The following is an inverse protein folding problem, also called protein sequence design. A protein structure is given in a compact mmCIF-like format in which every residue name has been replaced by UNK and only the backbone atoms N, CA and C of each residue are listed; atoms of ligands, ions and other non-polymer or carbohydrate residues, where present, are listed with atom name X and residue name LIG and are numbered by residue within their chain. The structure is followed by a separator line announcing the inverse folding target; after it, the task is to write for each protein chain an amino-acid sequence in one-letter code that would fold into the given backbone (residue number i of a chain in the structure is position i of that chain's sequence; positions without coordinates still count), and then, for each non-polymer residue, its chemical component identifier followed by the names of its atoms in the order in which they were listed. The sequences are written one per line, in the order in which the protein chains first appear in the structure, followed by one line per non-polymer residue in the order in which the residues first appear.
data_IF_358027433116
#
_entry.id   IF_358027433116
#
_cell.length_a   1.000
_cell.length_b   1.000
_cell.length_c   1.000
_cell.angle_alpha   90.00
_cell.angle_beta   90.00
_cell.angle_gamma   90.00
#
_symmetry.space_group_name_H-M   'P 1'
#
loop_
_entity.id
_entity.type
_entity.pdbx_description
1 polymer ?
#
# COMPACT_ATOMS: atom_id res chain seq x y z
N UNK A 1 -2.85 1.24 7.38
CA UNK A 1 -4.28 0.90 6.48
C UNK A 1 -3.66 -0.40 6.05
N UNK A 2 -4.64 -1.10 5.77
CA UNK A 2 -4.03 -2.38 5.51
C UNK A 2 -4.41 -3.54 5.95
N UNK A 3 -3.44 -4.72 6.01
CA UNK A 3 -3.85 -6.26 6.99
C UNK A 3 -3.43 -6.19 8.06
N UNK A 4 -3.96 -6.30 9.25
CA UNK A 4 -3.18 -5.63 10.90
C UNK A 4 -1.70 -7.20 11.13
N UNK A 5 -0.88 -6.72 11.36
CA UNK A 5 0.24 -6.90 11.71
C UNK A 5 1.13 -8.17 10.70
N UNK A 6 0.47 -8.34 9.39
CA UNK A 6 0.87 -8.48 8.43
C UNK A 6 2.31 -8.34 8.25
N UNK A 7 3.05 -6.84 8.47
CA UNK A 7 4.34 -7.07 8.36
C UNK A 7 5.27 -7.79 8.87
N UNK A 8 5.21 -7.45 10.37
CA UNK A 8 5.72 -8.13 11.53
C UNK A 8 5.79 -9.48 11.67
N UNK A 9 4.67 -9.85 10.71
CA UNK A 9 4.58 -11.57 11.12
C UNK A 9 5.40 -11.96 9.37
N UNK A 10 5.28 -11.38 8.30
CA UNK A 10 6.10 -11.97 7.20
C UNK A 10 7.82 -11.62 7.45
N UNK A 11 8.42 -10.76 8.46
CA UNK A 11 9.54 -10.25 8.97
C UNK A 11 9.66 -11.83 9.99
N UNK A 12 8.95 -12.43 10.87
CA UNK A 12 9.58 -13.34 11.49
C UNK A 12 9.37 -14.56 11.03
N UNK A 13 8.69 -14.44 9.98
CA UNK A 13 8.33 -16.35 9.20
C UNK A 13 8.88 -15.86 7.47
N UNK A 14 9.06 -15.16 7.34
CA UNK A 14 9.49 -15.22 5.96
C UNK A 14 10.97 -14.48 5.49
N UNK A 15 11.92 -14.75 5.72
CA UNK A 15 13.34 -13.75 6.04
C UNK A 15 13.50 -13.81 4.50
N UNK A 16 13.37 -14.30 3.45
CA UNK A 16 13.57 -14.78 2.19
C UNK A 16 12.64 -13.76 1.09
N UNK A 17 11.33 -13.74 1.79
CA UNK A 17 10.44 -13.07 1.18
C UNK A 17 10.52 -11.50 1.06
N UNK A 18 11.11 -11.09 1.98
CA UNK A 18 11.22 -9.30 1.98
C UNK A 18 13.33 -9.80 1.56
N UNK A 19 13.40 -8.68 0.33
CA UNK A 19 14.54 -8.79 0.03
C UNK A 19 14.86 -7.26 0.08
N UNK A 20 16.26 -6.92 0.58
CA UNK A 20 16.76 -5.24 0.87
C UNK A 20 17.30 -5.01 -0.96
N UNK A 21 16.90 -4.04 -1.50
CA UNK A 21 17.47 -3.88 -2.91
C UNK A 21 17.50 -2.54 -3.13
N UNK A 22 18.71 -2.46 -4.41
CA UNK A 22 18.89 -1.04 -4.54
C UNK A 22 18.51 -0.95 -5.80
N UNK A 23 18.33 0.52 -5.77
CA UNK A 23 17.40 1.16 -7.59
C UNK A 23 18.61 0.55 -8.76
N UNK A 24 19.97 0.49 -8.66
CA UNK A 24 20.63 -0.76 -9.30
C UNK A 24 20.31 -2.04 -9.55
N UNK A 25 19.32 -2.63 -9.32
CA UNK A 25 18.96 -3.91 -9.44
C UNK A 25 17.59 -3.50 -9.71
N UNK A 26 17.21 -2.12 -9.90
CA UNK A 26 15.56 -2.22 -10.32
C UNK A 26 15.95 -1.62 -11.87
N UNK A 27 16.95 -1.62 -12.31
CA UNK A 27 17.53 -0.71 -13.67
C UNK A 27 16.87 -1.57 -15.01
N UNK A 28 15.98 -0.36 -15.27
CA UNK A 28 15.02 -1.23 -16.65
C UNK A 28 14.24 -1.69 -16.32
N UNK A 29 13.45 -1.63 -15.09
CA UNK A 29 12.63 -2.23 -14.77
C UNK A 29 10.98 -0.98 -14.61
N UNK A 30 9.82 -1.31 -15.05
CA UNK A 30 8.86 -0.94 -14.91
C UNK A 30 8.40 -1.19 -13.41
N UNK A 31 8.13 0.41 -13.17
CA UNK A 31 7.35 0.04 -11.83
C UNK A 31 5.86 1.11 -11.77
N UNK A 32 4.80 0.58 -11.58
CA UNK A 32 3.55 1.36 -11.10
C UNK A 32 3.81 1.91 -9.63
N UNK A 33 3.79 3.07 -9.63
CA UNK A 33 3.30 3.89 -8.37
C UNK A 33 2.50 4.81 -7.76
N UNK A 34 2.26 4.39 -6.38
CA UNK A 34 1.26 4.95 -5.49
C UNK A 34 1.61 5.84 -5.08
N UNK A 35 1.26 7.37 -6.04
CA UNK A 35 2.22 8.59 -6.10
C UNK A 35 1.35 9.44 -4.55
N UNK A 36 0.57 9.34 -4.67
CA UNK A 36 -0.05 9.97 -3.28
C UNK A 36 0.00 9.79 -1.92
N UNK A 37 0.81 8.25 -1.73
CA UNK A 37 1.62 8.26 -0.24
C UNK A 37 2.46 9.36 -0.45
N UNK A 38 3.54 9.21 -1.50
CA UNK A 38 4.94 10.33 -1.64
C UNK A 38 4.67 11.35 -1.14
N UNK A 39 3.26 11.51 -1.95
CA UNK A 39 2.93 13.28 -1.83
C UNK A 39 2.71 13.81 -0.59
N UNK A 40 1.88 12.69 0.60
CA UNK A 40 1.62 13.29 1.50
C UNK A 40 2.95 13.04 2.72
N UNK A 41 4.18 12.23 2.06
CA UNK A 41 5.14 11.95 3.10
C UNK A 41 5.96 13.15 2.35
N UNK A 42 6.36 13.74 1.62
CA UNK A 42 7.03 14.45 0.75
C UNK A 42 6.76 16.26 1.40
N UNK A 43 5.55 16.50 1.44
CA UNK A 43 4.69 17.77 1.94
C UNK A 43 4.63 17.44 3.77
N UNK A 44 4.90 16.95 3.93
CA UNK A 44 5.09 16.47 5.70
C UNK A 44 6.25 17.19 6.11
N UNK A 45 7.20 17.52 4.90
CA UNK A 45 8.84 17.94 4.84
C UNK A 45 9.10 19.62 4.44
N UNK A 46 7.38 19.63 3.85
CA UNK A 46 7.46 21.30 3.32
C UNK A 46 8.34 21.47 1.74
N UNK A 47 8.45 19.48 1.27
CA UNK A 47 10.01 19.35 0.04
C UNK A 47 9.50 18.33 -0.77
N UNK A 48 7.68 18.90 -1.14
CA UNK A 48 6.84 18.24 -2.23
C UNK A 48 7.31 18.74 -3.55
N UNK A 49 7.79 19.31 -4.22
CA UNK A 49 7.99 19.69 -5.93
C UNK A 49 9.50 19.18 -5.58
N UNK A 50 10.22 19.39 -4.91
CA UNK A 50 12.12 19.07 -4.68
C UNK A 50 12.06 17.19 -5.19
N UNK A 51 11.53 16.88 -3.95
CA UNK A 51 11.56 15.29 -3.48
C UNK A 51 10.63 14.60 -4.75
N UNK A 52 9.48 15.24 -5.37
CA UNK A 52 9.27 14.77 -6.33
C UNK A 52 10.29 14.58 -7.45
N UNK A 53 10.94 15.81 -7.83
CA UNK A 53 11.68 16.42 -8.83
C UNK A 53 12.86 15.27 -9.01
N UNK A 54 13.48 15.37 -7.69
CA UNK A 54 14.42 14.22 -7.06
C UNK A 54 13.95 12.78 -7.42
N UNK A 55 13.49 12.45 -7.35
CA UNK A 55 12.38 10.70 -7.17
C UNK A 55 12.16 10.56 -8.96
N UNK A 56 11.72 11.42 -10.02
CA UNK A 56 11.66 11.19 -11.19
C UNK A 56 12.94 11.67 -12.02
N UNK A 57 13.90 12.19 -11.57
CA UNK A 57 15.62 12.60 -11.67
C UNK A 57 15.71 11.05 -11.70
N UNK A 58 16.06 10.38 -10.37
CA UNK A 58 16.61 9.26 -9.97
C UNK A 58 15.86 7.60 -10.79
N UNK A 59 14.29 7.74 -11.19
CA UNK A 59 13.39 7.27 -12.07
C UNK A 59 14.37 7.37 -13.56
N UNK A 60 14.56 8.45 -13.88
CA UNK A 60 15.76 8.20 -15.47
C UNK A 60 17.39 7.83 -15.22
N UNK A 61 17.81 8.49 -14.32
CA UNK A 61 18.95 7.93 -14.26
C UNK A 61 19.39 6.41 -13.73
N UNK A 62 18.09 5.37 -13.21
CA UNK A 62 18.40 4.13 -13.55
C UNK A 62 17.73 3.24 -14.31
N UNK A 63 17.28 4.62 -15.34
CA UNK A 63 16.25 4.23 -16.67
C UNK A 63 15.39 2.95 -15.87
N UNK A 64 14.30 3.28 -14.97
CA UNK A 64 13.62 3.17 -14.39
C UNK A 64 12.09 3.47 -14.86
N UNK A 65 11.38 2.55 -15.70
CA UNK A 65 10.03 3.29 -16.61
C UNK A 65 9.07 3.39 -15.58
N UNK A 66 8.70 4.71 -14.49
CA UNK A 66 7.58 4.68 -14.26
C UNK A 66 6.56 5.27 -14.19
N UNK A 67 5.04 4.50 -13.93
CA UNK A 67 3.41 4.88 -14.12
C UNK A 67 2.95 5.29 -13.03
N UNK A 68 2.73 6.47 -12.72
CA UNK A 68 2.19 7.13 -11.57
C UNK A 68 0.60 7.21 -11.56
N UNK A 69 0.23 7.07 -10.50
CA UNK A 69 -0.87 6.86 -10.25
C UNK A 69 -1.71 7.61 -9.13
N UNK A 70 -2.27 9.04 -9.38
CA UNK A 70 -2.77 10.03 -8.35
C UNK A 70 -4.29 9.24 -7.87
N UNK A 71 -4.52 9.19 -6.82
CA UNK A 71 -5.72 8.95 -6.23
C UNK A 71 -6.93 10.08 -6.86
N UNK A 72 -8.02 9.34 -7.18
CA UNK A 72 -9.57 9.84 -8.02
C UNK A 72 -10.41 10.60 -6.21
N UNK A 73 -11.78 10.57 -6.97
CA UNK A 73 -12.81 10.06 -6.01
C UNK A 73 -13.04 9.74 -5.07
N UNK A 74 -13.10 9.51 -3.55
CA UNK A 74 -13.53 9.07 -2.59
C UNK A 74 -14.68 7.66 -2.87
N UNK A 75 -14.74 6.53 -2.85
CA UNK A 75 -16.46 5.91 -2.94
C UNK A 75 -17.18 6.41 -2.00
N UNK A 76 -18.26 6.01 -2.21
CA UNK A 76 -19.23 6.52 -1.31
C UNK A 76 -19.50 5.71 0.39
N UNK A 77 -18.86 4.77 -0.21
CA UNK A 77 -18.75 3.88 1.30
C UNK A 77 -17.40 4.11 2.25
N UNK A 78 -16.56 4.92 1.87
CA UNK A 78 -15.55 5.31 2.62
C UNK A 78 -15.61 6.74 3.37
N UNK A 79 -17.12 7.15 3.52
CA UNK A 79 -17.07 8.37 4.30
C UNK A 79 -17.13 8.25 5.75
N UNK A 80 -17.36 7.05 6.47
CA UNK A 80 -16.80 6.99 8.06
C UNK A 80 -15.33 7.26 8.24
N UNK A 81 -14.67 5.97 6.98
CA UNK A 81 -13.22 6.38 7.21
C UNK A 81 -12.41 7.94 7.23
N UNK A 82 -13.39 8.49 6.11
CA UNK A 82 -12.44 10.11 5.69
C UNK A 82 -13.10 10.96 7.20
N UNK A 83 -14.43 10.75 7.34
CA UNK A 83 -14.53 11.40 8.54
C UNK A 83 -13.93 11.05 10.68
N UNK A 84 -13.49 9.57 10.46
CA UNK A 84 -12.08 9.21 11.00
C UNK A 84 -10.87 9.92 11.01
N UNK A 85 -10.66 9.77 9.63
CA UNK A 85 -9.19 10.46 9.37
C UNK A 85 -9.47 11.85 9.87
N UNK A 86 -10.76 12.29 9.30
CA UNK A 86 -10.70 14.36 9.72
C UNK A 86 -10.35 14.17 11.17
N UNK A 87 -11.43 13.02 11.90
CA UNK A 87 -11.07 14.12 13.60
C UNK A 87 -9.86 13.48 14.24
N UNK A 88 -9.24 12.66 14.08
CA UNK A 88 -7.93 11.90 13.88
C UNK A 88 -6.53 13.68 13.66
N UNK A 89 -7.05 13.77 12.54
CA UNK A 89 -6.17 15.39 12.20
C UNK A 89 -6.29 16.28 12.71
N UNK A 90 -7.82 16.97 12.98
CA UNK A 90 -8.05 17.78 14.31
C UNK A 90 -7.41 17.46 15.33
N UNK A 91 -7.94 16.10 15.99
CA UNK A 91 -6.88 16.24 17.26
C UNK A 91 -5.31 16.28 17.23
N UNK A 92 -4.77 15.92 15.95
CA UNK A 92 -2.85 15.93 16.27
C UNK A 92 -2.69 17.41 15.72
N UNK A 93 -3.51 17.90 15.33
CA UNK A 93 -3.48 19.52 14.92
C UNK A 93 -3.40 20.41 16.12
N UNK A 94 -4.95 19.91 17.52
CA UNK A 94 -5.14 20.77 18.74
C UNK A 94 -3.64 20.36 19.42
N UNK A 95 -3.33 19.33 19.37
CA UNK A 95 -1.98 18.64 19.90
C UNK A 95 -0.90 19.23 19.72
N UNK A 96 -0.82 19.64 18.57
CA UNK A 96 0.87 20.25 18.03
C UNK A 96 0.58 21.39 17.90
N UNK A 97 -0.65 22.11 17.84
CA UNK A 97 -0.53 23.75 18.32
C UNK A 97 -0.56 23.73 20.04
N UNK A 98 -0.61 23.31 20.72
CA UNK A 98 -0.97 23.23 21.98
C UNK A 98 0.87 22.85 22.44
N UNK A 99 1.68 22.09 21.85
CA UNK A 99 3.32 21.96 21.99
C UNK A 99 4.06 22.73 21.45
N UNK A 100 3.64 24.03 20.06
CA UNK A 100 3.66 24.79 19.73
C UNK A 100 4.33 26.10 20.74
N UNK A 101 2.51 26.54 21.28
CA UNK A 101 2.27 27.50 22.07
C UNK A 101 3.29 27.44 23.68
N UNK A 102 3.51 26.18 23.92
CA UNK A 102 4.33 25.75 25.03
C UNK A 102 5.62 25.52 24.89
N UNK A 103 6.04 26.05 24.17
CA UNK A 103 7.58 26.09 23.54
C UNK A 103 8.38 25.13 23.85
N UNK A 104 8.00 23.53 23.50
CA UNK A 104 8.35 22.07 23.93
C UNK A 104 9.53 22.08 22.39
N UNK A 105 10.41 21.32 23.08
CA UNK A 105 11.54 21.34 22.90
C UNK A 105 11.46 19.75 22.24
N UNK A 106 10.50 19.19 22.18
CA UNK A 106 10.47 17.50 21.57
C UNK A 106 9.66 17.66 20.27
N UNK A 107 10.74 17.73 19.76
CA UNK A 107 10.99 17.81 18.23
C UNK A 107 10.50 16.76 17.21
N UNK A 108 11.10 15.08 18.15
CA UNK A 108 9.98 14.29 17.09
C UNK A 108 8.52 14.07 17.25
N UNK A 109 8.29 14.44 18.40
CA UNK A 109 6.96 14.32 18.59
C UNK A 109 6.23 15.56 18.02
N UNK A 110 6.34 16.74 17.67
CA UNK A 110 6.28 18.23 16.61
C UNK A 110 6.54 17.25 15.16
N UNK A 111 7.22 16.68 15.08
CA UNK A 111 7.54 16.42 13.00
C UNK A 111 6.58 15.15 13.29
N UNK A 112 6.32 14.30 13.84
CA UNK A 112 4.99 13.47 13.94
C UNK A 112 3.67 13.79 13.62
N UNK A 113 3.48 14.82 14.94
CA UNK A 113 1.86 15.47 14.58
C UNK A 113 1.91 16.00 14.03
N UNK A 114 2.88 17.24 12.95
CA UNK A 114 3.15 17.71 12.10
C UNK A 114 2.80 16.66 10.10
N UNK A 115 3.64 15.61 11.01
CA UNK A 115 2.75 14.26 9.44
C UNK A 115 1.83 13.97 9.39
N UNK A 116 1.30 13.96 10.79
CA UNK A 116 -0.35 13.71 11.00
C UNK A 116 -1.51 14.66 10.11
N UNK A 117 -1.19 15.65 10.42
CA UNK A 117 -1.82 17.15 10.42
C UNK A 117 -1.96 17.38 9.03
N UNK A 118 -1.08 16.86 7.92
CA UNK A 118 -0.85 17.09 6.71
C UNK A 118 -2.02 16.90 5.71
N UNK A 119 -2.08 18.12 4.90
CA UNK A 119 -3.48 17.61 3.76
C UNK A 119 -2.89 18.13 2.65
N UNK A 120 -3.09 17.53 1.64
CA UNK A 120 -2.57 17.64 -0.26
C UNK A 120 -4.27 18.28 -0.65
N UNK A 121 -3.90 19.37 -1.16
CA UNK A 121 -4.80 20.54 -1.83
C UNK A 121 -4.50 19.85 -3.53
N UNK A 122 -5.26 20.79 -3.79
CA UNK A 122 -6.21 20.42 -5.80
C UNK A 122 -4.60 21.37 -6.41
N UNK A 123 -4.03 22.25 -5.50
CA UNK A 123 -2.76 22.96 -6.34
C UNK A 123 -1.67 22.03 -5.96
N UNK A 124 -1.54 21.47 -4.76
CA UNK A 124 -0.60 20.42 -4.97
C UNK A 124 -0.47 19.47 -5.78
N UNK A 125 -1.77 19.29 -6.22
CA UNK A 125 -1.80 17.61 -7.25
C UNK A 125 -1.76 18.56 -8.26
N UNK A 126 -1.93 19.62 -8.93
CA UNK A 126 -1.78 20.14 -10.02
C UNK A 126 -0.31 20.89 -10.17
N UNK A 127 0.57 21.02 -9.03
CA UNK A 127 1.69 21.54 -9.13
C UNK A 127 2.48 20.50 -9.87
N UNK A 128 2.16 18.97 -9.07
CA UNK A 128 3.14 17.67 -9.59
C UNK A 128 2.81 16.96 -10.85
N UNK A 129 1.60 17.59 -11.29
CA UNK A 129 1.06 17.22 -12.68
C UNK A 129 1.96 17.87 -13.37
N UNK A 130 1.77 19.31 -13.20
CA UNK A 130 2.88 20.01 -14.15
C UNK A 130 4.31 19.79 -14.14
N UNK A 131 5.02 19.29 -13.43
CA UNK A 131 6.21 19.34 -13.28
C UNK A 131 6.59 17.93 -13.72
N UNK A 132 5.40 16.62 -13.60
CA UNK A 132 5.55 15.78 -14.08
C UNK A 132 5.61 15.67 -16.05
N UNK A 133 4.34 16.78 -16.14
CA UNK A 133 4.51 16.90 -17.65
C UNK A 133 5.77 17.58 -18.46
N UNK A 134 6.51 18.45 -17.45
CA UNK A 134 7.85 18.96 -17.79
C UNK A 134 9.02 18.24 -17.83
N UNK A 135 9.10 16.81 -17.12
CA UNK A 135 9.85 15.69 -17.09
C UNK A 135 9.95 14.76 -18.18
N UNK A 136 7.92 14.86 -18.74
CA UNK A 136 7.78 13.57 -19.46
C UNK A 136 7.84 12.33 -18.69
N UNK A 137 7.43 12.05 -17.28
CA UNK A 137 6.48 11.17 -16.57
C UNK A 137 5.26 10.81 -17.11
N UNK A 138 4.84 9.51 -17.13
CA UNK A 138 3.70 9.04 -17.56
C UNK A 138 2.61 9.15 -15.77
N UNK A 139 1.97 9.29 -16.14
CA UNK A 139 0.79 9.62 -15.06
C UNK A 139 -0.33 9.38 -15.17
N UNK A 140 -1.24 8.81 -14.49
CA UNK A 140 -2.94 8.78 -14.64
C UNK A 140 -3.58 9.10 -13.69
N UNK A 141 -4.83 9.67 -13.37
CA UNK A 141 -6.24 9.57 -12.00
C UNK A 141 -6.75 8.24 -12.22
N UNK A 142 -6.84 7.97 -11.09
CA UNK A 142 -7.45 6.70 -10.71
C UNK A 142 -9.04 6.79 -10.72
N UNK A 143 -10.12 6.06 -11.19
CA UNK A 143 -11.28 6.46 -10.83
C UNK A 143 -11.42 6.88 -9.50
N UNK A 144 -10.82 6.21 -8.75
CA UNK A 144 -11.22 6.04 -7.06
C UNK A 144 -9.70 6.14 -6.57
N UNK A 145 -9.50 5.12 -6.20
CA UNK A 145 -7.68 4.69 -5.42
C UNK A 145 -6.50 3.90 -6.41
N UNK A 146 -5.92 4.75 -6.22
CA UNK A 146 -4.44 4.27 -6.89
C UNK A 146 -3.87 2.71 -6.50
N UNK A 147 -4.59 2.20 -5.16
CA UNK A 147 -4.12 1.35 -5.15
C UNK A 147 -4.96 -0.15 -5.93
N UNK A 148 -5.78 -0.26 -6.55
CA UNK A 148 -6.88 -0.73 -7.26
C UNK A 148 -6.18 -0.50 -9.20
N UNK A 149 -5.50 0.40 -9.79
CA UNK A 149 -5.00 0.29 -10.82
C UNK A 149 -3.89 -0.22 -10.25
N UNK A 150 -3.15 0.50 -9.56
CA UNK A 150 -1.57 -0.29 -8.73
C UNK A 150 -1.41 -1.51 -8.89
N UNK A 151 -2.32 -2.04 -8.78
CA UNK A 151 -2.74 -3.87 -8.31
C UNK A 151 -2.78 -4.64 -9.60
N UNK A 152 -3.70 -3.83 -10.23
CA UNK A 152 -4.23 -4.32 -11.78
C UNK A 152 -3.16 -4.36 -12.52
N UNK A 153 -2.44 -3.38 -12.69
CA UNK A 153 -1.50 -3.34 -13.99
C UNK A 153 -0.23 -3.83 -13.49
N UNK A 154 0.20 -4.20 -12.17
CA UNK A 154 0.90 -4.77 -11.22
C UNK A 154 0.53 -6.22 -11.70
N UNK A 155 -0.17 -6.48 -11.75
CA UNK A 155 -0.42 -8.11 -11.74
C UNK A 155 -0.41 -8.52 -13.33
N UNK A 156 -1.10 -7.68 -14.24
CA UNK A 156 -1.62 -8.06 -15.93
C UNK A 156 -0.16 -8.30 -16.17
N UNK A 157 0.49 -6.89 -16.13
CA UNK A 157 2.15 -7.04 -17.01
C UNK A 157 3.31 -7.75 -16.29
N UNK A 158 3.03 -7.93 -15.04
CA UNK A 158 4.66 -8.82 -14.35
C UNK A 158 4.84 -7.49 -13.93
N UNK A 159 5.08 -6.80 -13.27
CA UNK A 159 5.67 -5.40 -13.53
C UNK A 159 5.85 -4.99 -11.86
N UNK A 160 6.88 -4.34 -11.24
CA UNK A 160 6.83 -4.00 -9.84
C UNK A 160 5.83 -2.78 -9.15
N UNK A 161 5.06 -3.19 -7.88
CA UNK A 161 4.35 -2.37 -7.67
C UNK A 161 5.44 -1.41 -6.33
N UNK A 162 4.84 0.01 -6.66
CA UNK A 162 5.33 0.95 -5.33
C UNK A 162 4.48 1.90 -4.54
N UNK A 163 4.26 0.93 -3.32
CA UNK A 163 2.85 1.47 -2.15
C UNK A 163 3.40 0.92 -1.37
N UNK A 164 3.25 1.90 -0.14
CA UNK A 164 3.54 1.42 1.52
C UNK A 164 2.60 0.55 1.68
N UNK A 165 1.42 0.30 1.28
CA UNK A 165 0.07 -0.40 1.33
C UNK A 165 0.32 -1.95 1.53
N UNK A 166 0.06 -2.80 2.31
CA UNK A 166 0.28 -4.31 2.25
C UNK A 166 -0.90 -4.83 1.54
N UNK A 167 -1.98 -4.29 1.37
CA UNK A 167 -3.38 -5.05 0.70
C UNK A 167 -2.90 -5.03 -0.42
N UNK A 168 -1.66 -4.40 -1.36
CA UNK A 168 -0.96 -4.61 -2.50
C UNK A 168 -1.21 -6.31 -2.68
N UNK A 169 -0.26 -6.83 -1.48
CA UNK A 169 -0.12 -8.53 -1.56
C UNK A 169 -1.63 -9.36 -1.22
N UNK A 170 -2.44 -8.44 -0.95
CA UNK A 170 -3.49 -9.38 -0.82
C UNK A 170 -4.89 -9.12 -2.38
N UNK A 171 -4.31 -7.72 -2.83
CA UNK A 171 -4.82 -8.04 -4.85
C UNK A 171 -3.93 -8.80 -5.58
N UNK A 172 -2.82 -9.53 -4.94
CA UNK A 172 -1.60 -10.28 -5.41
C UNK A 172 -0.79 -10.16 -6.06
N UNK A 173 -0.24 -8.78 -5.86
CA UNK A 173 0.87 -8.21 -6.76
C UNK A 173 1.76 -8.69 -6.07
N UNK A 174 2.45 -9.14 -7.48
CA UNK A 174 3.77 -10.39 -6.81
C UNK A 174 5.25 -9.53 -6.62
N UNK A 175 5.49 -8.58 -6.70
CA UNK A 175 6.54 -7.75 -6.53
C UNK A 175 5.91 -6.22 -5.98
N UNK A 176 6.28 -6.35 -4.79
CA UNK A 176 5.68 -4.58 -3.80
C UNK A 176 7.40 -4.50 -2.92
N UNK A 177 7.16 -3.29 -3.82
CA UNK A 177 8.12 -1.73 -3.32
C UNK A 177 7.76 -1.20 -2.01
N UNK A 178 7.92 -1.40 -0.52
CA UNK A 178 7.58 -1.13 0.49
C UNK A 178 8.97 0.09 0.94
N UNK A 179 9.00 0.74 1.98
CA UNK A 179 10.14 1.50 2.19
C UNK A 179 11.46 1.93 1.50
N UNK A 180 10.93 2.56 0.45
CA UNK A 180 11.49 3.24 -0.20
C UNK A 180 12.45 4.56 -0.14
N UNK A 181 13.58 4.45 0.33
CA UNK A 181 14.88 5.74 0.72
C UNK A 181 15.13 6.16 -0.52
N UNK A 182 14.73 7.59 -1.20
CA UNK A 182 15.45 8.27 -2.49
C UNK A 182 16.74 8.72 -1.96
N UNK A 183 17.21 8.66 -0.68
CA UNK A 183 18.57 8.87 -0.49
C UNK A 183 19.61 8.16 -0.07
N UNK A 184 19.43 6.69 0.22
CA UNK A 184 19.83 5.74 -0.13
C UNK A 184 19.89 5.09 -1.09
N UNK A 185 18.70 4.98 -2.04
CA UNK A 185 18.29 4.79 -3.02
C UNK A 185 18.21 3.26 -3.05
N UNK A 186 17.42 3.15 -2.23
CA UNK A 186 17.14 1.45 -1.37
C UNK A 186 15.57 1.27 -1.35
N UNK A 187 15.19 0.35 -1.06
CA UNK A 187 13.48 -0.34 -1.26
C UNK A 187 13.75 -2.01 -0.34
N UNK A 188 12.97 -2.15 -0.14
CA UNK A 188 12.11 -3.24 0.58
C UNK A 188 11.32 -4.06 -0.60
N UNK A 189 11.59 -4.99 -1.15
CA UNK A 189 11.12 -5.97 -2.28
C UNK A 189 10.12 -6.97 -1.43
N UNK A 190 9.33 -7.26 -1.31
CA UNK A 190 8.31 -8.16 -1.44
C UNK A 190 7.80 -8.95 -1.90
N UNK A 191 8.39 -10.47 -2.45
CA UNK A 191 7.91 -11.56 -3.52
C UNK A 191 6.87 -12.12 -3.07
N UNK A 192 5.59 -12.32 -3.39
CA UNK A 192 4.13 -12.43 -3.23
C UNK A 192 5.01 -14.62 -3.26
N UNK A 193 5.23 -14.91 -4.36
CA UNK A 193 5.61 -16.06 -4.43
C UNK A 193 6.73 -16.80 -3.66
N UNK A 194 7.87 -16.15 -3.00
CA UNK A 194 8.51 -16.85 -2.02
C UNK A 194 7.87 -16.40 -0.69
N UNK A 195 7.10 -15.27 -0.40
CA UNK A 195 6.53 -15.71 1.34
C UNK A 195 5.01 -16.93 0.88
N UNK A 196 4.40 -16.50 0.16
CA UNK A 196 3.13 -18.24 -0.52
C UNK A 196 4.41 -19.46 -0.02
N UNK A 197 5.15 -19.64 -0.54
CA UNK A 197 6.08 -21.23 -0.48
C UNK A 197 6.38 -21.47 0.96
N UNK A 198 6.94 -19.88 1.46
CA UNK A 198 7.46 -19.89 3.20
C UNK A 198 6.66 -20.24 3.80
N UNK A 199 5.60 -19.87 3.47
CA UNK A 199 4.14 -20.05 4.58
C UNK A 199 3.46 -21.46 4.45
N UNK A 200 3.62 -22.11 3.04
CA UNK A 200 3.06 -23.33 2.55
C UNK A 200 1.93 -23.42 2.49
N UNK A 201 1.47 -22.26 2.12
CA UNK A 201 0.08 -22.01 2.04
C UNK A 201 -0.26 -21.41 0.29
N UNK A 202 -1.77 -21.55 -0.06
CA UNK A 202 -1.95 -20.96 -1.11
C UNK A 202 -2.48 -19.30 -1.47
N UNK A 203 -1.97 -19.06 -2.97
CA UNK A 203 -2.44 -17.67 -2.62
C UNK A 203 -4.13 -17.05 -1.94
N UNK A 204 -5.08 -17.76 -2.27
CA UNK A 204 -6.57 -17.55 -1.88
C UNK A 204 -6.39 -17.98 -0.30
N UNK A 205 -5.10 -19.09 0.46
CA UNK A 205 -5.68 -19.29 1.63
C UNK A 205 -4.86 -18.28 2.12
N UNK A 206 -3.52 -17.83 1.52
CA UNK A 206 -3.12 -16.18 2.28
C UNK A 206 -4.09 -15.15 2.32
N UNK A 207 -4.34 -14.76 1.26
CA UNK A 207 -5.85 -13.85 1.44
C UNK A 207 -6.81 -13.90 2.44
N UNK A 208 -7.36 -15.28 2.62
CA UNK A 208 -8.17 -15.51 3.66
C UNK A 208 -7.17 -15.53 4.82
N UNK A 209 -6.33 -15.77 5.28
CA UNK A 209 -5.79 -15.65 6.64
C UNK A 209 -5.84 -14.02 6.98
N UNK A 210 -5.00 -12.99 5.82
CA UNK A 210 -5.07 -12.13 5.86
C UNK A 210 -6.15 -11.22 6.12
N UNK A 211 -7.28 -11.58 5.56
CA UNK A 211 -8.92 -11.00 5.67
C UNK A 211 -9.11 -11.26 7.05
N UNK A 212 -9.25 -12.74 7.44
CA UNK A 212 -9.71 -12.74 8.63
C UNK A 212 -9.00 -12.40 10.01
N UNK A 213 -7.46 -11.75 9.68
CA UNK A 213 -7.05 -11.19 10.85
C UNK A 213 -6.76 -9.44 11.26
N UNK A 214 -7.60 -9.34 10.24
CA UNK A 214 -8.40 -8.03 9.95
C UNK A 214 -7.69 -7.07 9.01
N UNK A 215 -8.83 -6.40 8.38
CA UNK A 215 -8.76 -5.62 7.26
C UNK A 215 -8.80 -4.58 7.07
N UNK A 216 -9.09 -3.16 5.98
CA UNK A 216 -9.71 -2.44 6.45
C UNK A 216 -11.45 -2.41 6.05
N UNK A 217 -11.83 -3.72 5.32
CA UNK A 217 -12.82 -4.31 4.92
C UNK A 217 -13.61 -5.48 5.91
N UNK A 218 -12.28 -5.79 6.79
CA UNK A 218 -12.93 -6.93 7.93
C UNK A 218 -12.53 -7.34 8.78
N UNK A 219 -13.93 -6.61 10.23
CA UNK A 219 -13.02 -6.33 10.93
C UNK A 219 -12.80 -6.74 12.91
N UNK A 220 -11.53 -7.18 12.62
CA UNK A 220 -10.98 -8.73 13.93
C UNK A 220 -10.16 -8.23 14.58
N UNK A 221 -10.46 -8.68 15.72
CA UNK A 221 -9.45 -8.73 16.84
C UNK A 221 -7.83 -9.85 17.08
N UNK A 222 -8.62 -10.58 16.17
CA UNK A 222 -7.81 -12.24 15.91
C UNK A 222 -6.43 -11.41 15.53
N UNK A 223 -5.08 -12.39 16.12
CA UNK A 223 -3.97 -12.14 15.66
C UNK A 223 -3.82 -13.38 14.42
N UNK A 224 -3.05 -12.41 13.22
CA UNK A 224 -2.34 -13.65 12.32
C UNK A 224 -1.91 -14.47 13.15
N UNK A 225 -0.46 -14.28 13.31
CA UNK A 225 0.47 -14.98 14.57
C UNK A 225 -0.47 -16.18 14.75
N UNK A 226 -1.37 -15.91 15.82
CA UNK A 226 -1.95 -17.06 16.93
C UNK A 226 -2.83 -17.66 15.59
N UNK A 227 -3.41 -17.54 14.68
CA UNK A 227 -4.23 -17.80 13.53
C UNK A 227 -2.91 -18.86 13.00
N UNK A 228 -2.15 -18.16 12.21
CA UNK A 228 -1.05 -19.10 11.72
C UNK A 228 -0.28 -20.56 12.24
N UNK A 229 -0.37 -19.99 13.40
CA UNK A 229 0.30 -20.92 14.37
C UNK A 229 -0.16 -21.95 15.02
N UNK A 230 -1.97 -21.76 15.31
CA UNK A 230 -2.68 -22.80 15.55
C UNK A 230 -3.06 -23.47 14.30
N UNK A 231 -3.09 -23.36 13.24
CA UNK A 231 -3.51 -23.90 12.29
C UNK A 231 -1.82 -24.55 11.84
N UNK A 232 -0.83 -24.34 11.63
CA UNK A 232 0.66 -24.94 11.62
C UNK A 232 0.61 -26.36 12.65
N UNK A 233 -0.12 -25.72 14.03
CA UNK A 233 -0.59 -26.73 14.94
C UNK A 233 -1.01 -28.35 14.61
N UNK A 234 -2.12 -27.86 13.33
CA UNK A 234 -3.17 -29.21 13.49
C UNK A 234 -3.04 -29.76 12.33
N UNK A 235 -4.23 -31.13 12.17
CA UNK A 235 -3.73 -32.23 11.26
C UNK A 235 -4.23 -31.79 10.23
N UNK A 236 -4.54 -30.29 10.02
CA UNK A 236 -5.75 -29.81 8.73
C UNK A 236 -4.80 -29.31 7.51
N UNK A 237 -4.91 -29.96 6.43
CA UNK A 237 -3.99 -29.63 5.36
C UNK A 237 -4.60 -28.43 4.37
N UNK A 238 -6.23 -27.94 4.89
CA UNK A 238 -6.69 -27.11 4.39
C UNK A 238 -7.14 -25.88 5.16
N UNK A 239 -6.31 -24.93 4.99
CA UNK A 239 -6.43 -23.84 6.28
C UNK A 239 -8.01 -23.27 5.93
N UNK A 240 -9.07 -22.95 4.20
CA UNK A 240 -10.05 -22.26 4.63
C UNK A 240 -11.54 -23.73 5.74
N UNK A 241 -11.08 -24.97 5.27
CA UNK A 241 -11.62 -25.94 6.48
C UNK A 241 -11.91 -25.44 7.80
N UNK A 242 -9.78 -25.55 8.14
CA UNK A 242 -9.70 -25.07 9.47
C UNK A 242 -10.57 -23.77 10.35
N UNK A 243 -10.23 -22.70 9.12
CA UNK A 243 -10.95 -21.54 9.60
C UNK A 243 -12.69 -21.50 9.85
N UNK A 244 -13.07 -22.04 9.29
CA UNK A 244 -14.53 -22.87 9.68
C UNK A 244 -15.08 -23.12 10.45
N UNK A 245 -14.28 -24.27 10.81
CA UNK A 245 -14.24 -25.14 12.30
C UNK A 245 -13.99 -24.36 13.27
N UNK A 246 -12.83 -23.73 13.40
CA UNK A 246 -12.34 -23.58 14.14
C UNK A 246 -12.14 -21.79 14.77
N UNK A 247 -12.91 -21.27 14.12
CA UNK A 247 -13.13 -19.44 13.99
C UNK A 247 -14.35 -19.29 13.99
N UNK A 248 -14.95 -18.64 14.89
CA UNK A 248 -16.22 -17.89 15.23
C UNK A 248 -15.80 -16.60 14.11
N UNK A 249 -16.67 -17.20 13.02
CA UNK A 249 -15.47 -15.67 11.84
C UNK A 249 -17.64 -16.04 10.96
N UNK A 250 -17.72 -14.90 10.09
CA UNK A 250 -18.40 -14.87 8.81
C UNK A 250 -18.00 -14.88 7.63
N UNK A 251 -17.82 -16.61 7.42
CA UNK A 251 -17.33 -16.82 5.81
C UNK A 251 -17.81 -16.81 4.76
N UNK A 252 -18.72 -16.45 4.66
CA UNK A 252 -19.84 -15.77 3.55
C UNK A 252 -19.09 -14.53 2.79
N UNK A 253 -19.05 -13.51 4.37
CA UNK A 253 -18.65 -12.30 4.35
C UNK A 253 -17.12 -12.17 3.65
N UNK A 254 -16.06 -12.87 4.08
CA UNK A 254 -14.39 -12.84 4.00
C UNK A 254 -14.72 -13.82 2.19
N UNK A 255 -15.57 -14.37 1.94
CA UNK A 255 -15.46 -15.05 0.40
C UNK A 255 -15.85 -13.80 -0.66
N UNK A 256 -16.94 -12.96 0.06
CA UNK A 256 -17.36 -11.85 -0.45
C UNK A 256 -16.27 -10.59 -0.72
N UNK A 257 -15.50 -10.37 0.44
CA UNK A 257 -13.89 -9.57 0.59
C UNK A 257 -12.98 -10.12 -0.31
N UNK A 258 -12.73 -11.48 -0.60
CA UNK A 258 -12.35 -12.08 -0.81
C UNK A 258 -12.16 -11.69 -2.52
N UNK A 259 -13.60 -11.80 -3.12
CA UNK A 259 -13.89 -11.76 -4.43
C UNK A 259 -13.35 -10.17 -5.04
N UNK A 260 -13.97 -9.38 -4.06
CA UNK A 260 -13.59 -7.68 -3.67
C UNK A 260 -12.12 -7.36 -4.24
N UNK A 261 -11.40 -8.31 -3.52
CA UNK A 261 -9.53 -7.97 -3.94
C UNK A 261 -9.42 -8.85 -5.14
N UNK A 262 -10.40 -9.21 -6.13
CA UNK A 262 -9.92 -10.58 -7.10
C UNK A 262 -10.21 -9.42 -8.27
N UNK A 263 -9.09 -8.54 -8.84
CA UNK A 263 -8.26 -7.75 -9.98
C UNK A 263 -9.20 -8.69 -11.32
N UNK A 264 -9.13 -9.49 -11.45
CA UNK A 264 -9.53 -10.33 -12.58
C UNK A 264 -11.21 -10.29 -13.15
N UNK A 265 -12.04 -9.76 -12.07
CA UNK A 265 -13.30 -9.77 -11.93
C UNK A 265 -13.76 -8.65 -12.74
N UNK A 266 -14.91 -8.62 -13.05
CA UNK A 266 -15.54 -8.01 -13.88
C UNK A 266 -15.84 -6.45 -13.42
N UNK A 267 -15.75 -6.66 -11.73
CA UNK A 267 -15.75 -4.82 -10.97
C UNK A 267 -14.26 -4.30 -11.51
N UNK A 268 -13.34 -4.23 -12.21
CA UNK A 268 -12.52 -4.09 -12.48
C UNK A 268 -12.34 -3.70 -14.27
N UNK A 269 -12.92 -4.27 -14.89
CA UNK A 269 -13.07 -4.27 -16.14
C UNK A 269 -12.75 -2.39 -16.76
N UNK A 270 -13.70 -1.84 -16.12
CA UNK A 270 -13.31 -0.34 -16.32
C UNK A 270 -12.52 0.48 -15.91
N UNK A 271 -11.08 -0.55 -15.85
CA UNK A 271 -9.72 -0.17 -15.64
C UNK A 271 -8.80 -0.54 -16.90
N UNK A 272 -9.43 -0.96 -17.38
CA UNK A 272 -9.06 -2.09 -18.88
C UNK A 272 -8.69 -0.53 -19.91
N UNK A 273 -9.31 0.30 -19.98
CA UNK A 273 -9.36 1.10 -20.97
C UNK A 273 -8.35 2.23 -20.37
N UNK A 274 -7.87 2.57 -19.30
CA UNK A 274 -6.75 3.34 -18.57
C UNK A 274 -5.60 2.63 -18.38
N UNK A 275 -5.46 1.03 -18.62
CA UNK A 275 -4.38 0.67 -18.80
C UNK A 275 -3.85 0.57 -20.54
N UNK A 276 -4.52 0.07 -20.96
CA UNK A 276 -4.23 0.42 -22.54
C UNK A 276 -3.74 1.62 -22.90
N UNK A 277 -3.56 2.61 -22.43
CA UNK A 277 -3.19 3.96 -22.68
C UNK A 277 -1.99 3.97 -21.90
N UNK A 278 -1.80 3.29 -20.86
CA UNK A 278 -0.37 3.49 -20.40
C UNK A 278 0.84 2.43 -20.62
N UNK A 279 0.50 1.28 -21.53
CA UNK A 279 1.57 0.81 -22.62
C UNK A 279 1.89 1.63 -23.01
#
# INVERSE_FOLDING_TARGET
MGVRYLNKFLYDHCPRGMQYITFEQLRGSTIVVDISIYMYRFKAIDELLSLIQSMLQDFITYNIHGIFIFDGKPKQNKKDELIFRKEQKEKAWQQYKKLVDDNSTNIPQLQLLKKQCTKINIVDVANVKELMDKLGAKYTVAPYEADEVCAKLSVENKIYCMSDDMDMLVYGCNRVLRNVNFTTKTATLYKLDDILDYLQLSYNDFKRLCIVSGTDYYKSNKNIFNIYKRYQNSNYTNLQEWLKLHLTVNFELIETICHDFDISSTKYEYLNGIIHTLK
#
